data_IF_210728783908
#
_entry.id   IF_210728783908
#
_cell.length_a   1.000
_cell.length_b   1.000
_cell.length_c   1.000
_cell.angle_alpha   90.00
_cell.angle_beta   90.00
_cell.angle_gamma   90.00
#
_symmetry.space_group_name_H-M   'P 1'
#
loop_
_entity.id
_entity.type
_entity.pdbx_description
1 polymer ?
#
# COMPACT_ATOMS: atom_id res chain seq x y z
N UNK A 1 22.89 41.94 -21.49
CA UNK A 1 21.36 41.44 -20.55
C UNK A 1 21.56 39.75 -20.00
N UNK A 2 21.73 39.00 -21.11
CA UNK A 2 21.27 37.19 -20.41
C UNK A 2 22.52 36.92 -19.53
N UNK A 3 23.75 37.60 -19.63
CA UNK A 3 24.86 37.34 -17.94
C UNK A 3 24.70 37.74 -16.95
N UNK A 4 23.93 38.89 -16.72
CA UNK A 4 23.65 39.37 -15.64
C UNK A 4 22.47 39.07 -15.20
N UNK A 5 21.52 39.08 -15.76
CA UNK A 5 20.26 38.38 -15.15
C UNK A 5 20.37 36.67 -14.78
N UNK A 6 21.83 35.76 -15.41
CA UNK A 6 21.49 34.57 -15.16
C UNK A 6 22.60 34.89 -13.32
N UNK A 7 23.40 35.05 -13.54
CA UNK A 7 23.98 35.67 -12.27
C UNK A 7 23.63 36.04 -11.18
N UNK A 8 22.83 36.63 -11.30
CA UNK A 8 21.13 37.31 -10.36
C UNK A 8 20.71 36.06 -9.56
N UNK A 9 20.31 35.05 -11.08
CA UNK A 9 19.34 34.25 -10.50
C UNK A 9 20.21 33.25 -9.69
N UNK A 10 21.00 32.81 -10.02
CA UNK A 10 22.60 31.91 -9.08
C UNK A 10 22.62 32.20 -8.04
N UNK A 11 22.27 33.50 -7.95
CA UNK A 11 23.18 34.22 -6.34
C UNK A 11 22.14 34.04 -5.39
N UNK A 12 20.75 34.34 -5.92
CA UNK A 12 19.09 34.47 -5.38
C UNK A 12 19.08 32.59 -4.93
N UNK A 13 19.24 31.89 -5.80
CA UNK A 13 19.39 30.06 -5.24
C UNK A 13 20.50 29.45 -4.62
N UNK A 14 21.57 30.13 -4.48
CA UNK A 14 22.22 30.11 -3.36
C UNK A 14 22.36 30.73 -2.05
N UNK A 15 21.24 31.75 -2.12
CA UNK A 15 20.89 32.46 -0.78
C UNK A 15 19.55 31.32 -0.27
N UNK A 16 19.06 30.69 -1.11
CA UNK A 16 17.74 29.82 -0.19
C UNK A 16 18.05 28.93 0.00
N UNK A 17 19.69 28.19 -0.17
CA UNK A 17 20.16 26.84 0.95
C UNK A 17 19.81 27.89 2.44
N UNK A 18 19.71 28.61 2.55
CA UNK A 18 20.20 29.19 4.35
C UNK A 18 18.99 29.96 4.44
N UNK A 19 17.67 30.26 3.99
CA UNK A 19 16.42 30.98 4.97
C UNK A 19 15.60 31.07 4.00
N UNK A 20 13.88 30.46 4.80
CA UNK A 20 12.79 29.95 4.61
C UNK A 20 12.29 31.12 3.95
N UNK A 21 12.55 31.68 2.55
CA UNK A 21 12.00 32.68 1.62
C UNK A 21 10.67 31.62 1.06
N UNK A 22 9.38 32.32 1.21
CA UNK A 22 8.62 31.34 0.34
C UNK A 22 8.48 32.03 -1.12
N UNK A 23 7.86 31.03 -1.96
CA UNK A 23 8.03 31.06 -3.44
C UNK A 23 7.70 32.43 -3.95
N UNK A 24 6.74 33.09 -3.08
CA UNK A 24 6.00 34.10 -3.19
C UNK A 24 6.47 35.61 -3.09
N UNK A 25 7.32 35.35 -1.86
CA UNK A 25 8.92 36.47 -2.03
C UNK A 25 10.06 36.46 -3.29
N UNK A 26 10.19 35.65 -3.46
CA UNK A 26 10.96 35.00 -4.76
C UNK A 26 10.85 35.73 -5.45
N UNK A 27 9.86 35.03 -6.21
CA UNK A 27 8.57 36.05 -7.50
C UNK A 27 8.40 37.52 -7.24
N UNK A 28 8.17 37.81 -6.38
CA UNK A 28 7.84 39.44 -6.00
C UNK A 28 9.24 39.91 -6.06
N UNK A 29 10.06 39.91 -5.19
CA UNK A 29 11.64 40.37 -5.47
C UNK A 29 11.88 40.34 -7.05
N UNK A 30 11.55 39.01 -7.71
CA UNK A 30 12.50 39.38 -8.95
C UNK A 30 11.66 39.95 -10.20
N UNK A 31 10.75 40.14 -9.92
CA UNK A 31 9.73 41.25 -10.51
C UNK A 31 9.92 42.86 -10.30
N UNK A 32 10.41 42.59 -8.89
CA UNK A 32 10.80 44.46 -8.45
C UNK A 32 12.21 44.58 -9.34
N UNK A 33 13.54 43.48 -9.64
CA UNK A 33 14.39 43.25 -10.11
C UNK A 33 14.27 44.21 -11.48
N UNK A 34 13.24 43.06 -12.37
CA UNK A 34 12.89 43.62 -13.73
C UNK A 34 12.58 44.99 -13.78
N UNK A 35 11.89 45.44 -13.08
CA UNK A 35 10.99 46.45 -13.19
C UNK A 35 12.35 47.78 -12.73
N UNK A 36 13.10 47.06 -11.82
CA UNK A 36 14.45 48.51 -11.68
C UNK A 36 15.23 48.28 -12.94
N UNK A 37 16.05 47.80 -14.02
CA UNK A 37 16.76 47.71 -15.06
C UNK A 37 15.88 48.50 -16.30
N UNK A 38 14.71 48.62 -16.36
CA UNK A 38 14.37 48.97 -17.63
C UNK A 38 14.09 50.54 -17.51
N UNK A 39 13.94 50.97 -16.40
CA UNK A 39 14.19 52.60 -16.80
C UNK A 39 15.08 53.25 -16.67
N UNK A 40 16.39 52.69 -16.95
CA UNK A 40 17.60 53.01 -17.57
C UNK A 40 17.92 53.01 -18.91
N UNK A 41 17.17 52.70 -19.49
CA UNK A 41 17.32 52.20 -21.15
C UNK A 41 16.53 53.16 -22.10
N UNK A 42 17.08 53.39 -23.05
CA UNK A 42 16.72 54.37 -24.25
C UNK A 42 15.33 53.53 -24.92
N UNK A 43 14.38 54.96 -25.05
CA UNK A 43 13.37 54.56 -25.70
C UNK A 43 13.51 53.91 -27.04
N UNK A 44 14.01 53.94 -28.12
CA UNK A 44 13.95 53.14 -29.38
C UNK A 44 14.29 51.24 -28.41
N UNK A 45 14.66 51.08 -27.40
CA UNK A 45 14.90 50.25 -26.90
C UNK A 45 13.74 49.72 -26.23
N UNK A 46 12.51 50.52 -25.25
CA UNK A 46 11.87 49.89 -24.52
C UNK A 46 10.40 49.40 -24.85
N UNK A 47 10.58 49.53 -26.35
CA UNK A 47 9.24 48.64 -26.75
C UNK A 47 9.59 47.32 -27.13
N UNK A 48 11.16 46.64 -27.70
CA UNK A 48 11.15 45.25 -27.36
C UNK A 48 12.12 44.60 -26.19
N UNK A 49 12.33 46.01 -24.96
CA UNK A 49 11.88 45.30 -23.34
C UNK A 49 10.89 44.67 -23.30
N UNK A 50 9.77 45.75 -23.67
CA UNK A 50 8.22 45.71 -23.18
C UNK A 50 7.68 43.76 -23.47
N UNK A 51 8.04 43.89 -24.44
CA UNK A 51 7.59 42.35 -25.27
C UNK A 51 8.61 41.28 -24.27
N UNK A 52 9.91 41.40 -24.32
CA UNK A 52 10.53 40.65 -23.80
C UNK A 52 9.99 39.90 -21.96
N UNK A 53 9.54 41.23 -21.56
CA UNK A 53 9.44 41.23 -20.16
C UNK A 53 7.88 40.84 -19.87
N UNK A 54 7.18 40.62 -20.84
CA UNK A 54 5.94 40.42 -20.59
C UNK A 54 5.99 38.64 -21.10
N UNK A 55 6.46 38.28 -21.61
CA UNK A 55 7.04 36.76 -22.18
C UNK A 55 7.99 36.32 -20.85
N UNK A 56 8.68 36.73 -20.17
CA UNK A 56 9.58 36.32 -19.26
C UNK A 56 8.09 36.08 -18.08
N UNK A 57 7.79 37.14 -17.49
CA UNK A 57 6.55 37.20 -16.42
C UNK A 57 5.81 36.07 -17.19
N UNK A 58 5.27 35.36 -18.36
CA UNK A 58 4.54 34.84 -18.32
C UNK A 58 4.93 33.45 -17.74
N UNK A 59 6.25 33.33 -18.60
CA UNK A 59 7.22 31.92 -18.23
C UNK A 59 7.43 31.88 -17.05
N UNK A 60 7.77 32.61 -16.17
CA UNK A 60 8.16 32.41 -14.40
C UNK A 60 6.86 32.19 -14.11
N UNK A 61 5.66 32.88 -14.23
CA UNK A 61 3.90 32.59 -13.93
C UNK A 61 3.82 31.30 -14.19
N UNK A 62 4.07 30.54 -15.37
CA UNK A 62 3.44 29.24 -15.72
C UNK A 62 4.67 28.27 -14.84
N UNK A 63 5.92 29.05 -14.86
CA UNK A 63 7.15 27.78 -13.95
C UNK A 63 6.53 27.86 -12.38
N UNK A 64 6.22 29.41 -11.70
CA UNK A 64 5.23 29.04 -10.44
C UNK A 64 4.07 28.33 -10.42
N UNK A 65 3.23 28.27 -11.27
CA UNK A 65 2.00 27.69 -11.28
C UNK A 65 2.77 25.77 -11.61
N UNK A 66 3.37 25.70 -11.83
CA UNK A 66 3.45 23.81 -12.11
C UNK A 66 4.82 23.65 -11.09
N UNK A 67 5.39 24.34 -10.91
CA UNK A 67 5.94 23.96 -9.69
C UNK A 67 5.17 24.27 -8.14
N UNK A 68 4.33 24.87 -7.98
CA UNK A 68 3.53 24.77 -7.17
C UNK A 68 2.46 24.00 -7.08
N UNK A 69 2.01 23.09 -7.76
CA UNK A 69 1.41 22.24 -8.67
C UNK A 69 2.22 20.72 -7.93
N UNK A 70 3.97 21.04 -8.44
CA UNK A 70 4.42 19.94 -8.15
C UNK A 70 4.82 19.89 -6.72
N UNK A 71 4.80 20.92 -5.93
CA UNK A 71 5.28 20.98 -4.58
C UNK A 71 3.67 21.24 -4.03
N UNK A 72 2.75 21.05 -4.51
CA UNK A 72 1.55 20.32 -3.55
C UNK A 72 1.32 19.13 -4.18
N UNK A 73 1.20 18.44 -4.76
CA UNK A 73 1.81 17.24 -5.05
C UNK A 73 2.78 16.56 -3.90
N UNK A 74 3.67 17.28 -3.55
CA UNK A 74 4.59 17.23 -2.45
C UNK A 74 4.49 17.46 -1.07
N UNK A 75 3.94 18.06 -0.75
CA UNK A 75 3.29 18.89 0.87
C UNK A 75 2.29 17.68 1.84
N UNK A 76 2.38 16.32 1.16
CA UNK A 76 1.51 15.64 1.84
C UNK A 76 2.97 14.66 2.60
N UNK A 77 2.93 14.75 3.82
CA UNK A 77 3.83 13.98 4.60
C UNK A 77 3.86 12.38 4.18
N UNK A 78 4.44 11.92 3.30
CA UNK A 78 4.67 11.08 2.52
C UNK A 78 4.85 9.91 3.26
N UNK A 79 3.78 9.05 3.57
CA UNK A 79 4.22 8.00 4.15
C UNK A 79 5.45 6.76 3.97
N UNK A 80 6.13 6.49 5.16
CA UNK A 80 7.38 5.75 5.26
C UNK A 80 6.86 4.20 4.24
N UNK A 81 8.02 3.37 3.80
CA UNK A 81 7.52 2.41 2.93
C UNK A 81 6.88 1.66 3.76
N UNK A 82 7.15 1.33 5.03
CA UNK A 82 6.50 0.28 6.20
C UNK A 82 5.36 0.94 6.50
N UNK A 83 4.61 2.31 6.62
CA UNK A 83 3.20 2.46 6.49
C UNK A 83 2.80 2.65 5.22
N UNK A 84 3.19 2.44 3.92
CA UNK A 84 2.68 2.58 2.61
C UNK A 84 1.98 1.33 2.43
N UNK A 85 3.20 -0.03 3.10
CA UNK A 85 2.97 -1.32 3.20
C UNK A 85 1.41 -1.27 3.84
N UNK A 86 1.53 -1.50 5.31
CA UNK A 86 0.54 -1.21 5.85
C UNK A 86 -0.92 -0.46 5.94
N UNK A 87 -0.61 0.35 4.74
CA UNK A 87 -1.94 1.19 4.21
C UNK A 87 -2.60 -0.20 3.42
N UNK A 88 -1.67 -1.00 2.74
CA UNK A 88 -1.62 -2.20 1.13
C UNK A 88 -2.84 -3.17 2.17
N UNK A 89 -1.93 -3.54 3.33
CA UNK A 89 -2.75 -4.56 4.74
C UNK A 89 -3.93 -4.30 4.63
N UNK A 90 -4.14 -2.30 5.45
CA UNK A 90 -5.35 -2.04 5.78
C UNK A 90 -6.46 -1.97 4.19
N UNK A 91 -6.00 -2.00 3.46
CA UNK A 91 -6.96 -1.96 1.80
C UNK A 91 -7.69 -3.43 1.86
N UNK A 92 -7.00 -4.26 2.35
CA UNK A 92 -7.67 -5.40 2.40
C UNK A 92 -8.42 -5.73 3.88
N UNK A 93 -8.02 -5.36 5.21
CA UNK A 93 -8.59 -6.00 6.40
C UNK A 93 -10.21 -5.05 6.16
N UNK A 94 -10.10 -3.88 5.95
CA UNK A 94 -11.07 -3.09 5.39
C UNK A 94 -12.27 -3.74 5.07
N UNK A 95 -12.19 -4.20 3.81
CA UNK A 95 -13.36 -4.89 3.05
C UNK A 95 -13.77 -5.83 3.95
N UNK A 96 -12.25 -6.91 4.94
CA UNK A 96 -13.16 -7.66 5.67
C UNK A 96 -13.88 -7.32 6.38
N UNK A 97 -13.45 -6.59 7.56
CA UNK A 97 -14.09 -5.86 8.35
C UNK A 97 -15.80 -5.26 8.30
N UNK A 98 -15.62 -5.23 7.22
CA UNK A 98 -17.33 -4.62 6.68
C UNK A 98 -18.31 -5.53 5.91
N UNK A 99 -17.39 -6.87 6.03
CA UNK A 99 -17.92 -7.81 5.94
C UNK A 99 -18.39 -8.13 4.08
N UNK A 100 -17.48 -7.85 3.52
CA UNK A 100 -17.21 -7.73 1.80
C UNK A 100 -16.27 -9.07 1.85
N UNK A 101 -15.18 -9.28 2.00
CA UNK A 101 -14.44 -9.97 1.97
C UNK A 101 -14.26 -11.29 3.48
N UNK A 102 -13.47 -12.09 3.23
CA UNK A 102 -12.79 -12.76 4.27
C UNK A 102 -14.19 -14.01 4.51
N UNK A 103 -13.96 -15.27 5.18
CA UNK A 103 -14.83 -16.38 5.64
C UNK A 103 -16.30 -15.97 5.23
N UNK A 104 -16.27 -16.27 4.22
CA UNK A 104 -18.16 -16.65 4.16
C UNK A 104 -19.20 -16.61 5.61
N UNK A 105 -18.65 -17.80 6.35
CA UNK A 105 -19.31 -18.06 7.74
C UNK A 105 -19.28 -16.68 8.72
N UNK A 106 -18.69 -15.90 8.38
CA UNK A 106 -18.64 -14.73 9.33
C UNK A 106 -18.81 -13.54 8.84
N UNK A 107 -18.74 -13.48 7.53
CA UNK A 107 -19.31 -12.19 6.93
C UNK A 107 -20.55 -11.43 7.50
N UNK A 108 -21.30 -12.02 7.45
CA UNK A 108 -22.53 -11.39 7.65
C UNK A 108 -22.58 -10.78 9.20
N UNK A 109 -22.36 -11.94 9.97
CA UNK A 109 -21.91 -11.04 11.57
C UNK A 109 -21.20 -9.78 11.56
N UNK A 110 -20.18 -9.97 10.55
CA UNK A 110 -18.87 -9.21 10.61
C UNK A 110 -19.72 -7.76 9.94
N UNK A 111 -20.55 -8.31 8.90
CA UNK A 111 -20.90 -6.82 8.28
C UNK A 111 -22.70 -6.09 9.24
N UNK A 112 -23.02 -6.85 10.19
CA UNK A 112 -24.02 -6.25 11.16
C UNK A 112 -23.52 -5.77 12.02
N UNK A 113 -22.67 -6.33 12.93
CA UNK A 113 -21.86 -5.94 14.41
C UNK A 113 -21.58 -4.66 14.38
N UNK A 114 -22.12 -3.63 15.09
CA UNK A 114 -22.43 -2.23 15.39
C UNK A 114 -22.53 -1.29 14.85
N UNK A 115 -23.41 -1.99 13.53
CA UNK A 115 -23.78 -1.16 12.70
C UNK A 115 -25.21 0.02 13.15
N UNK A 116 -25.55 0.01 14.19
CA UNK A 116 -26.71 0.50 14.64
C UNK A 116 -26.16 1.60 16.03
N UNK A 117 -24.57 1.46 15.85
CA UNK A 117 -24.22 2.18 17.22
C UNK A 117 -24.22 3.74 16.86
N UNK A 118 -24.06 4.49 17.56
CA UNK A 118 -23.74 5.83 17.27
C UNK A 118 -22.35 6.12 16.73
N UNK A 119 -22.26 7.40 15.90
CA UNK A 119 -20.99 7.62 15.59
C UNK A 119 -19.81 8.81 16.44
N UNK A 120 -19.89 8.04 17.54
CA UNK A 120 -19.14 8.61 18.91
C UNK A 120 -18.03 7.80 19.21
N UNK A 121 -16.24 8.88 18.90
CA UNK A 121 -15.18 7.95 18.60
C UNK A 121 -14.50 8.08 20.65
N UNK A 122 -15.91 8.89 21.57
CA UNK A 122 -15.30 8.68 22.69
C UNK A 122 -16.19 8.12 23.10
N UNK A 123 -17.10 7.14 22.99
CA UNK A 123 -17.88 6.22 23.78
C UNK A 123 -17.22 4.67 23.26
N UNK A 124 -16.80 5.02 22.03
CA UNK A 124 -16.28 3.90 21.08
C UNK A 124 -14.52 3.52 21.87
N UNK A 125 -14.14 4.41 22.28
CA UNK A 125 -12.92 4.61 22.82
C UNK A 125 -12.77 4.17 24.59
N UNK A 126 -13.57 4.12 25.08
CA UNK A 126 -14.20 4.00 26.28
C UNK A 126 -14.20 2.64 26.41
N UNK A 127 -15.51 2.18 25.30
CA UNK A 127 -15.62 0.92 25.45
C UNK A 127 -14.62 -0.49 24.58
N UNK A 128 -13.61 -0.13 24.35
CA UNK A 128 -12.30 -0.63 24.35
C UNK A 128 -11.27 -0.72 25.03
N UNK A 129 -11.59 0.57 25.90
CA UNK A 129 -10.45 -0.23 26.72
C UNK A 129 -11.09 -0.50 28.41
N UNK A 130 -12.20 -1.06 28.36
CA UNK A 130 -12.98 -1.83 29.38
C UNK A 130 -13.57 -0.77 30.22
N UNK A 131 -14.32 0.12 29.98
CA UNK A 131 -15.37 0.82 30.47
C UNK A 131 -16.79 -0.07 30.27
N UNK A 132 -17.72 0.41 30.51
CA UNK A 132 -19.42 0.30 31.65
C UNK A 132 -19.48 -0.69 29.87
N UNK A 133 -19.46 -0.47 28.55
CA UNK A 133 -19.94 -0.92 27.20
C UNK A 133 -18.71 -2.02 26.90
N UNK A 134 -19.89 -3.26 26.59
CA UNK A 134 -18.94 -4.41 26.19
C UNK A 134 -18.45 -4.02 24.57
N UNK A 135 -17.17 -4.39 24.83
CA UNK A 135 -16.23 -4.09 23.37
C UNK A 135 -16.65 -4.99 22.12
N UNK A 136 -17.53 -6.16 22.65
CA UNK A 136 -18.15 -6.57 21.34
C UNK A 136 -18.57 -6.24 20.77
N UNK A 137 -19.64 -5.38 21.22
CA UNK A 137 -20.63 -4.69 20.49
C UNK A 137 -20.23 -4.27 18.85
N UNK A 138 -18.93 -3.29 19.33
CA UNK A 138 -18.44 -2.79 18.23
C UNK A 138 -17.54 -3.73 17.23
N UNK A 139 -16.34 -4.46 18.38
CA UNK A 139 -15.59 -5.14 17.42
C UNK A 139 -15.45 -6.51 16.84
N UNK A 140 -14.85 -6.47 15.88
CA UNK A 140 -14.64 -7.74 14.48
C UNK A 140 -13.33 -7.88 14.93
N UNK A 141 -13.13 -8.90 16.20
CA UNK A 141 -11.95 -9.39 16.38
C UNK A 141 -12.31 -10.48 16.30
N UNK A 142 -12.04 -11.17 15.49
CA UNK A 142 -11.97 -13.26 15.76
C UNK A 142 -10.80 -14.01 15.39
N UNK A 143 -10.42 -15.25 15.75
CA UNK A 143 -9.69 -15.77 15.20
C UNK A 143 -9.10 -16.30 13.88
N UNK A 144 -10.00 -15.68 13.32
CA UNK A 144 -9.70 -15.53 11.67
C UNK A 144 -8.66 -14.27 11.08
N UNK A 145 -8.72 -13.22 12.08
CA UNK A 145 -8.13 -12.11 11.14
C UNK A 145 -7.16 -11.08 12.40
N UNK A 146 -7.09 -11.93 13.64
CA UNK A 146 -5.87 -11.53 14.48
C UNK A 146 -4.57 -11.38 14.11
N UNK A 147 -4.05 -12.61 13.34
CA UNK A 147 -2.88 -12.72 12.93
C UNK A 147 -2.29 -11.62 11.79
N UNK A 148 -3.32 -11.71 10.96
CA UNK A 148 -3.21 -9.83 9.80
C UNK A 148 -3.24 -8.54 10.77
N UNK A 149 -3.82 -8.62 11.35
CA UNK A 149 -3.63 -7.12 12.21
C UNK A 149 -2.44 -7.37 13.19
N UNK A 150 -1.81 -8.02 13.26
CA UNK A 150 -0.69 -8.44 14.29
C UNK A 150 0.50 -7.96 13.13
N UNK A 151 0.41 -8.61 12.15
CA UNK A 151 0.73 -7.99 10.64
C UNK A 151 0.90 -6.61 10.48
N UNK A 152 -0.45 -5.74 10.38
CA UNK A 152 -0.15 -4.45 10.40
C UNK A 152 -0.20 -4.09 11.45
N UNK A 153 0.16 -4.08 12.69
CA UNK A 153 0.73 -3.47 13.49
C UNK A 153 2.07 -3.64 13.69
N UNK A 154 3.21 -4.48 13.36
CA UNK A 154 4.53 -4.96 13.11
C UNK A 154 4.83 -3.71 12.28
N UNK A 155 4.07 -3.40 11.12
CA UNK A 155 4.52 -1.87 9.96
C UNK A 155 3.62 -0.64 10.88
N UNK A 156 3.12 -0.66 11.66
CA UNK A 156 2.37 0.56 11.91
C UNK A 156 1.73 -0.08 13.30
N UNK A 157 2.32 0.59 14.28
CA UNK A 157 2.42 0.47 15.58
C UNK A 157 0.90 1.27 16.30
N UNK A 158 0.82 2.26 15.52
CA UNK A 158 -0.45 3.71 15.68
C UNK A 158 -1.31 2.93 15.03
N UNK A 159 -1.89 1.60 15.00
CA UNK A 159 -3.07 0.91 14.10
C UNK A 159 -3.85 -0.07 15.59
N UNK A 160 -2.30 -0.05 16.33
CA UNK A 160 -2.95 -0.49 17.90
C UNK A 160 -3.52 0.22 18.59
N UNK A 161 -4.92 -0.62 19.63
CA UNK A 161 -5.17 -0.07 20.86
C UNK A 161 -4.39 0.81 21.69
N UNK A 162 -3.14 0.56 21.77
CA UNK A 162 -2.41 1.45 22.82
C UNK A 162 -1.43 1.87 21.89
N UNK A 163 -1.23 2.08 20.45
CA UNK A 163 -0.67 2.74 19.77
C UNK A 163 1.12 2.56 19.55
N UNK A 164 1.33 1.34 20.12
CA UNK A 164 2.63 0.70 20.44
C UNK A 164 3.21 1.50 21.24
N UNK A 165 2.21 1.77 22.60
CA UNK A 165 3.09 2.22 23.64
C UNK A 165 3.01 1.00 25.10
N UNK A 166 2.76 -0.44 24.74
CA UNK A 166 2.01 -1.36 25.61
C UNK A 166 2.73 -2.49 25.03
N UNK A 167 3.66 -3.09 25.87
CA UNK A 167 3.91 -4.88 25.48
C UNK A 167 3.81 -5.20 26.30
N UNK A 168 3.18 -6.79 26.09
CA UNK A 168 2.84 -7.20 24.54
C UNK A 168 1.78 -6.15 24.38
N UNK A 169 2.07 -5.91 22.56
CA UNK A 169 0.56 -5.32 21.96
C UNK A 169 -0.42 -5.91 21.95
N UNK A 170 -1.45 -4.80 22.36
CA UNK A 170 -2.58 -5.49 22.31
C UNK A 170 -3.12 -6.29 20.83
N UNK A 171 -4.03 -7.36 21.64
CA UNK A 171 -4.44 -7.75 19.88
C UNK A 171 -5.49 -6.67 19.37
N UNK A 172 -5.87 -5.59 19.76
CA UNK A 172 -6.82 -4.80 19.32
C UNK A 172 -6.57 -3.82 18.95
N UNK A 173 -7.51 -3.02 18.01
CA UNK A 173 -7.60 -2.42 17.08
C UNK A 173 -7.42 -0.94 17.82
N UNK A 174 -6.80 0.19 17.25
CA UNK A 174 -7.07 1.44 17.92
C UNK A 174 -8.56 1.89 17.78
N UNK A 175 -9.30 2.91 18.51
CA UNK A 175 -10.55 2.73 18.48
C UNK A 175 -10.84 3.97 17.27
N UNK A 176 -9.66 4.50 16.72
CA UNK A 176 -10.31 5.10 15.32
C UNK A 176 -10.37 4.29 14.28
N UNK A 177 -10.05 3.28 14.05
CA UNK A 177 -10.38 2.08 13.13
C UNK A 177 -11.45 1.17 13.22
N UNK A 178 -12.02 1.30 14.53
CA UNK A 178 -13.11 0.70 14.56
C UNK A 178 -14.12 1.61 13.94
N UNK A 179 -14.25 2.71 14.75
CA UNK A 179 -15.03 4.11 14.40
C UNK A 179 -15.14 4.61 12.66
N UNK A 180 -13.74 4.03 12.15
CA UNK A 180 -14.03 4.29 10.55
C UNK A 180 -15.13 3.10 10.43
N UNK A 181 -14.50 1.71 10.49
CA UNK A 181 -15.41 0.71 10.22
C UNK A 181 -17.07 1.27 10.42
N UNK A 182 -17.13 2.09 11.66
CA UNK A 182 -18.59 1.89 12.06
C UNK A 182 -19.45 3.03 10.61
N UNK A 183 -18.50 3.82 10.76
CA UNK A 183 -18.52 4.94 9.56
C UNK A 183 -19.01 4.27 8.40
N UNK A 184 -17.96 3.45 7.22
CA UNK A 184 -18.05 3.10 6.13
C UNK A 184 -19.14 2.04 6.31
N UNK A 185 -19.79 1.16 7.55
CA UNK A 185 -20.69 0.36 7.29
C UNK A 185 -21.82 0.84 6.98
N UNK A 186 -22.22 2.27 7.87
CA UNK A 186 -23.32 2.93 7.90
C UNK A 186 -23.45 3.79 6.70
N UNK A 187 -22.46 4.04 5.85
CA UNK A 187 -22.26 4.43 4.36
C UNK A 187 -22.75 3.68 3.23
N UNK A 188 -22.18 2.19 3.78
CA UNK A 188 -22.74 1.18 2.68
C UNK A 188 -24.14 1.12 2.68
N UNK A 189 -24.20 0.68 3.99
CA UNK A 189 -26.00 0.40 4.22
C UNK A 189 -26.67 1.45 3.50
N UNK A 190 -26.58 3.03 3.76
CA UNK A 190 -27.79 4.01 2.79
C UNK A 190 -27.55 3.91 1.57
N UNK A 191 -26.67 3.13 0.97
CA UNK A 191 -25.99 3.36 -0.41
C UNK A 191 -25.31 4.40 -1.11
N UNK A 192 -25.02 5.65 0.82
CA UNK A 192 -24.68 7.12 -0.09
C UNK A 192 -22.82 6.64 0.09
N UNK A 193 -22.52 7.22 -1.03
CA UNK A 193 -20.50 7.02 -1.40
C UNK A 193 -20.38 8.26 -1.14
N UNK A 194 -19.69 8.03 0.16
CA UNK A 194 -18.41 9.68 0.33
C UNK A 194 -17.45 10.35 -1.04
N UNK A 195 -17.50 11.57 -1.46
CA UNK A 195 -16.96 11.95 -2.10
C UNK A 195 -15.76 12.05 -1.94
N UNK A 196 -15.01 11.34 -1.84
CA UNK A 196 -13.11 11.83 -1.49
C UNK A 196 -12.29 12.55 -1.85
N UNK A 197 -12.70 12.77 -3.29
CA UNK A 197 -12.22 13.52 -3.99
C UNK A 197 -12.32 15.44 -3.08
N UNK A 198 -12.99 15.92 -2.93
CA UNK A 198 -13.29 16.92 -2.76
C UNK A 198 -12.51 17.54 -0.89
N UNK A 199 -12.38 16.27 0.03
CA UNK A 199 -11.58 15.85 0.99
C UNK A 199 -9.77 15.67 0.23
N UNK A 200 -10.00 15.54 -0.83
CA UNK A 200 -8.21 15.17 -1.48
C UNK A 200 -7.57 16.60 -1.45
N UNK A 201 -9.22 17.20 -2.23
CA UNK A 201 -8.54 18.58 -2.95
C UNK A 201 -7.99 19.73 -2.19
N UNK A 202 -8.66 19.61 -0.78
CA UNK A 202 -8.48 20.56 0.55
C UNK A 202 -8.64 19.72 1.26
N UNK A 203 -7.46 19.40 1.90
CA UNK A 203 -7.02 19.23 3.30
C UNK A 203 -7.66 19.60 4.08
N UNK A 204 -7.81 21.07 4.26
CA UNK A 204 -8.12 21.43 5.50
C UNK A 204 -10.15 21.06 6.21
N UNK A 205 -10.68 20.52 5.21
CA UNK A 205 -11.72 20.05 5.13
C UNK A 205 -11.42 19.45 6.84
N UNK A 206 -10.76 18.50 6.75
CA UNK A 206 -10.78 17.38 7.55
C UNK A 206 -9.28 17.35 8.70
N UNK A 207 -8.35 18.38 8.67
CA UNK A 207 -6.87 18.94 8.79
C UNK A 207 -7.45 19.84 9.65
N UNK A 208 -7.94 21.09 9.62
CA UNK A 208 -8.28 22.10 10.01
C UNK A 208 -9.37 22.08 11.14
N UNK A 209 -9.64 22.02 12.12
CA UNK A 209 -11.29 22.42 12.90
C UNK A 209 -11.69 23.83 13.07
N UNK A 210 -11.04 24.84 12.73
CA UNK A 210 -11.23 25.72 12.45
C UNK A 210 -11.95 26.65 10.97
N UNK A 211 -11.13 25.66 9.65
CA UNK A 211 -12.08 25.79 8.32
C UNK A 211 -13.82 25.66 8.84
N UNK A 212 -13.85 25.91 7.73
CA UNK A 212 -15.85 26.09 7.23
C UNK A 212 -15.80 25.72 6.19
N UNK A 213 -16.16 24.84 5.99
CA UNK A 213 -16.14 24.72 4.13
C UNK A 213 -17.36 25.01 3.50
N UNK A 214 -17.25 24.96 1.87
CA UNK A 214 -18.31 25.69 1.27
C UNK A 214 -19.23 25.01 1.34
N UNK A 215 -20.87 25.77 0.84
CA UNK A 215 -21.97 24.15 0.51
C UNK A 215 -20.96 23.90 -0.68
N UNK A 216 -20.77 24.41 -1.32
CA UNK A 216 -20.03 23.33 -2.79
C UNK A 216 -19.15 22.59 -2.12
N UNK A 217 -18.16 22.16 -1.98
CA UNK A 217 -17.42 21.46 -0.29
C UNK A 217 -17.89 20.38 0.24
N UNK A 218 -19.34 20.94 0.64
CA UNK A 218 -20.49 20.29 1.44
C UNK A 218 -20.73 19.20 0.89
N UNK A 219 -21.34 19.56 -0.42
CA UNK A 219 -22.27 18.99 -1.34
C UNK A 219 -21.31 17.69 -2.80
N UNK A 220 -19.92 18.16 -2.64
CA UNK A 220 -18.96 17.36 -3.06
C UNK A 220 -18.38 16.49 -2.29
N UNK A 221 -18.46 16.41 -1.11
CA UNK A 221 -17.75 15.92 -0.01
C UNK A 221 -18.98 14.60 0.29
N UNK A 222 -20.62 14.71 -0.10
CA UNK A 222 -21.48 13.97 0.63
C UNK A 222 -21.72 13.62 1.94
N UNK A 223 -20.87 14.30 2.93
CA UNK A 223 -21.23 14.29 4.06
C UNK A 223 -22.04 15.43 4.79
N UNK A 224 -22.57 14.68 5.27
CA UNK A 224 -23.68 15.59 6.63
C UNK A 224 -22.53 16.87 7.85
N UNK A 225 -22.48 17.52 8.27
CA UNK A 225 -21.94 17.74 9.08
C UNK A 225 -21.71 17.28 10.43
N UNK A 226 -22.53 16.48 10.70
CA UNK A 226 -22.54 15.63 11.70
C UNK A 226 -21.49 14.72 11.44
N UNK A 227 -21.66 13.96 10.08
CA UNK A 227 -20.33 13.01 9.59
C UNK A 227 -18.90 13.55 9.21
N UNK A 228 -18.83 15.17 8.85
CA UNK A 228 -17.23 15.81 8.77
C UNK A 228 -17.38 16.22 10.50
N UNK A 229 -17.96 16.79 11.31
CA UNK A 229 -17.48 16.51 12.49
C UNK A 229 -16.79 15.43 13.31
N UNK A 230 -17.62 14.44 13.10
CA UNK A 230 -16.85 13.35 13.40
C UNK A 230 -15.34 12.83 12.64
N UNK A 231 -15.62 13.10 11.27
CA UNK A 231 -14.36 12.93 10.84
C UNK A 231 -12.86 13.71 10.70
N UNK A 232 -13.34 14.85 11.44
CA UNK A 232 -12.36 15.85 12.12
C UNK A 232 -12.35 15.63 12.92
N UNK A 233 -12.92 15.14 14.36
CA UNK A 233 -11.58 14.02 15.18
C UNK A 233 -11.63 12.58 15.24
N UNK A 234 -11.73 12.00 14.47
CA UNK A 234 -11.39 11.32 13.89
C UNK A 234 -10.05 11.19 13.43
N UNK A 235 -9.44 12.27 12.70
CA UNK A 235 -8.30 12.56 11.73
C UNK A 235 -7.26 13.25 12.62
N UNK A 236 -8.03 13.81 13.89
CA UNK A 236 -7.22 14.55 14.63
C UNK A 236 -6.56 13.72 15.51
N UNK A 237 -7.50 13.01 16.21
CA UNK A 237 -7.23 11.56 16.74
C UNK A 237 -5.86 10.51 16.75
N UNK A 238 -6.18 10.11 15.58
CA UNK A 238 -5.30 9.43 14.41
C UNK A 238 -4.61 10.34 13.08
N UNK A 239 -4.08 11.61 12.94
CA UNK A 239 -3.61 11.67 11.64
C UNK A 239 -3.52 11.09 10.43
N UNK A 240 -2.48 9.69 10.54
CA UNK A 240 -2.63 8.97 9.46
C UNK A 240 -3.68 8.01 8.87
N UNK A 241 -4.55 8.23 9.55
CA UNK A 241 -6.16 7.88 8.53
C UNK A 241 -6.20 8.68 7.39
N UNK A 242 -6.06 10.08 7.79
CA UNK A 242 -5.91 11.35 6.51
C UNK A 242 -5.35 10.54 5.19
N UNK A 243 -3.71 10.07 5.40
CA UNK A 243 -2.94 9.94 4.42
C UNK A 243 -3.15 8.47 4.49
N UNK A 244 -3.79 7.38 4.88
CA UNK A 244 -4.26 6.15 4.18
C UNK A 244 -5.39 6.64 3.70
N UNK A 245 -6.51 7.73 3.64
CA UNK A 245 -7.62 7.76 2.47
C UNK A 245 -6.76 8.01 0.92
N UNK A 246 -5.42 8.39 1.32
CA UNK A 246 -4.96 9.23 -0.11
C UNK A 246 -4.18 8.12 -1.17
N UNK A 247 -3.46 6.60 0.07
CA UNK A 247 -2.90 5.78 -0.70
C UNK A 247 -3.89 5.14 -1.66
N UNK A 248 -2.82 4.45 -2.81
CA UNK A 248 -3.96 4.03 -3.70
C UNK A 248 -4.54 3.08 -3.62
N UNK A 249 -3.99 2.09 -2.90
CA UNK A 249 -4.64 0.60 -2.57
C UNK A 249 -6.02 0.82 -1.90
N UNK A 250 -5.83 1.86 -0.63
CA UNK A 250 -7.29 1.85 -0.19
C UNK A 250 -8.42 2.58 -0.79
N UNK A 251 -7.99 3.74 -1.94
CA UNK A 251 -8.82 3.90 -2.61
C UNK A 251 -9.77 3.26 -3.75
N UNK A 252 -8.69 2.31 -4.33
CA UNK A 252 -8.98 1.31 -5.16
C UNK A 252 -10.19 0.51 -4.44
N UNK A 253 -9.71 0.18 -3.57
CA UNK A 253 -10.48 -0.90 -2.57
C UNK A 253 -12.00 -0.57 -1.99
N UNK A 254 -12.00 0.89 -1.74
CA UNK A 254 -13.24 1.49 -0.99
C UNK A 254 -14.34 1.72 -2.15
N UNK A 255 -13.38 2.02 -3.68
CA UNK A 255 -14.69 2.28 -4.82
C UNK A 255 -14.88 0.88 -4.70
N UNK A 256 -14.59 -0.05 -5.07
CA UNK A 256 -14.56 -1.52 -5.23
C UNK A 256 -15.98 -2.09 -4.48
N UNK A 257 -15.76 -1.28 -3.16
CA UNK A 257 -16.58 -1.81 -2.00
C UNK A 257 -17.78 -1.20 -2.35
N UNK A 258 -17.83 0.06 -2.54
CA UNK A 258 -19.00 1.13 -3.00
C UNK A 258 -19.13 1.83 -1.94
N UNK A 259 -18.19 2.43 -1.03
CA UNK A 259 -18.38 2.99 -0.10
C UNK A 259 -17.63 4.25 -0.67
N UNK A 260 -16.84 4.80 -1.61
CA UNK A 260 -16.00 5.87 -2.22
C UNK A 260 -17.18 6.14 -3.22
N UNK A 261 -17.08 7.58 -3.90
CA UNK A 261 -17.91 8.08 -5.24
C UNK A 261 -16.46 7.87 -6.55
N UNK A 262 -16.97 7.38 -6.99
CA UNK A 262 -15.89 7.17 -8.63
C UNK A 262 -16.17 8.52 -9.13
N UNK A 263 -15.07 9.10 -9.09
CA UNK A 263 -14.76 10.09 -10.33
C UNK A 263 -13.11 10.53 -10.66
N UNK A 264 -12.76 11.30 -11.92
CA UNK A 264 -11.51 11.46 -12.53
C UNK A 264 -10.29 11.58 -11.49
N UNK A 265 -10.49 11.94 -10.33
CA UNK A 265 -9.13 12.47 -9.34
C UNK A 265 -8.76 10.46 -8.83
N UNK A 266 -10.23 10.33 -8.01
CA UNK A 266 -10.07 9.09 -7.47
C UNK A 266 -9.71 7.83 -8.60
N UNK A 267 -10.19 7.76 -9.74
CA UNK A 267 -9.93 7.15 -10.81
C UNK A 267 -8.52 6.95 -11.13
N UNK A 268 -8.08 8.15 -11.00
CA UNK A 268 -6.22 8.36 -11.52
C UNK A 268 -5.64 8.11 -10.65
N UNK A 269 -5.99 7.92 -9.21
CA UNK A 269 -5.23 7.75 -8.37
C UNK A 269 -5.54 6.22 -8.04
N UNK A 270 -6.14 5.24 -7.87
CA UNK A 270 -6.78 4.02 -7.97
C UNK A 270 -5.94 3.17 -8.82
N UNK A 271 -6.10 3.81 -10.20
CA UNK A 271 -4.52 2.97 -11.32
C UNK A 271 -3.34 3.17 -10.55
N UNK A 272 -3.30 3.68 -9.89
CA UNK A 272 -1.74 3.55 -9.25
C UNK A 272 -1.72 2.55 -8.26
N UNK A 273 -2.67 2.17 -8.37
CA UNK A 273 -2.44 0.84 -6.99
C UNK A 273 -2.08 -0.67 -7.69
N UNK A 274 -0.86 -0.47 -8.36
CA UNK A 274 0.07 -1.74 -9.13
C UNK A 274 0.84 -1.55 -8.61
N UNK A 275 1.40 -3.16 -8.22
CA UNK A 275 3.13 -3.33 -7.91
C UNK A 275 3.73 -3.31 -9.26
N UNK A 276 4.78 -2.84 -9.22
CA UNK A 276 5.99 -2.67 -10.44
C UNK A 276 6.74 -3.81 -10.30
N UNK A 277 7.25 -4.64 -11.19
CA UNK A 277 8.69 -4.81 -11.64
C UNK A 277 9.65 -5.31 -10.65
N UNK A 278 9.88 -6.46 -9.64
CA UNK A 278 10.63 -6.36 -8.26
C UNK A 278 12.00 -7.29 -8.86
N UNK A 279 13.13 -7.37 -8.70
CA UNK A 279 14.10 -8.08 -9.02
C UNK A 279 14.67 -8.82 -7.94
N UNK A 280 14.09 -10.17 -8.30
CA UNK A 280 13.75 -11.26 -7.59
C UNK A 280 15.09 -12.15 -7.60
N UNK A 281 15.41 -12.54 -6.26
CA UNK A 281 16.84 -13.52 -5.79
C UNK A 281 16.86 -14.27 -6.55
N UNK A 282 17.47 -14.90 -7.49
CA UNK A 282 18.11 -16.43 -7.41
C UNK A 282 18.39 -17.34 -6.30
N UNK A 283 17.55 -18.05 -5.86
CA UNK A 283 17.89 -18.90 -4.21
C UNK A 283 18.16 -20.48 -4.50
N UNK A 284 17.46 -20.90 -5.99
CA UNK A 284 17.99 -22.12 -5.95
C UNK A 284 17.97 -22.25 -7.71
N UNK A 285 19.08 -23.12 -8.46
CA UNK A 285 18.77 -23.58 -9.77
C UNK A 285 20.24 -22.55 -10.34
N UNK A 286 19.57 -22.87 -11.56
CA UNK A 286 20.33 -22.32 -12.56
C UNK A 286 19.61 -20.82 -13.55
N UNK A 287 20.20 -19.32 -13.56
CA UNK A 287 19.14 -18.85 -14.06
C UNK A 287 18.60 -18.77 -15.56
N UNK A 288 19.28 -19.40 -16.30
CA UNK A 288 18.89 -20.38 -17.79
C UNK A 288 17.87 -21.50 -17.51
N UNK A 289 17.37 -22.05 -16.39
CA UNK A 289 16.62 -23.12 -16.32
C UNK A 289 15.04 -22.69 -17.29
N UNK A 290 14.86 -23.63 -17.81
CA UNK A 290 13.55 -23.64 -18.60
C UNK A 290 12.06 -22.59 -17.86
N UNK A 291 11.98 -23.72 -16.37
CA UNK A 291 11.28 -23.38 -15.86
C UNK A 291 11.17 -22.60 -14.49
N UNK A 292 10.84 -21.48 -14.27
CA UNK A 292 11.06 -20.56 -13.22
C UNK A 292 9.96 -20.74 -12.48
N UNK A 293 10.01 -20.73 -10.77
CA UNK A 293 9.00 -21.06 -9.70
C UNK A 293 9.57 -19.60 -9.17
N UNK A 294 8.40 -18.52 -8.58
CA UNK A 294 8.83 -17.58 -7.61
C UNK A 294 8.15 -17.64 -6.42
N UNK A 295 8.98 -17.50 -5.40
CA UNK A 295 8.49 -16.93 -4.16
C UNK A 295 7.64 -15.77 -3.82
N UNK A 296 6.78 -15.17 -3.41
CA UNK A 296 6.28 -14.03 -3.19
C UNK A 296 5.60 -13.96 -1.80
N UNK A 297 6.22 -13.51 -0.65
CA UNK A 297 6.09 -13.10 0.50
C UNK A 297 4.93 -12.00 0.63
N UNK A 298 4.10 -12.40 1.25
CA UNK A 298 3.02 -11.90 1.34
C UNK A 298 2.32 -11.71 2.45
N UNK A 299 1.74 -10.42 3.28
CA UNK A 299 0.86 -10.55 5.09
C UNK A 299 2.22 -10.98 5.77
N UNK A 300 3.19 -10.88 5.85
CA UNK A 300 4.52 -11.87 6.26
C UNK A 300 4.88 -10.41 7.28
N UNK A 301 5.94 -10.73 8.59
CA UNK A 301 6.43 -9.98 9.17
C UNK A 301 7.90 -10.09 9.20
N UNK A 302 8.72 -11.02 7.73
CA UNK A 302 9.51 -11.25 7.51
C UNK A 302 10.52 -10.45 6.85
N UNK A 303 10.09 -8.93 7.48
CA UNK A 303 10.75 -8.16 6.84
C UNK A 303 11.33 -6.77 8.12
N UNK A 304 12.63 -6.59 7.90
CA UNK A 304 13.05 -4.84 8.98
C UNK A 304 13.04 -3.92 8.02
N UNK A 305 12.18 -2.98 8.76
CA UNK A 305 12.58 -1.72 7.93
C UNK A 305 12.93 -0.15 8.67
N UNK A 306 13.47 -0.59 9.74
CA UNK A 306 14.32 0.19 10.70
C UNK A 306 15.78 0.69 10.18
N UNK A 307 15.71 2.64 10.85
CA UNK A 307 16.83 3.14 10.02
C UNK A 307 17.92 2.60 11.08
N UNK A 308 18.51 2.13 9.92
CA UNK A 308 20.35 1.74 10.44
C UNK A 308 20.67 0.24 10.13
N UNK A 309 19.91 -0.01 9.07
CA UNK A 309 19.64 -1.14 8.61
C UNK A 309 20.45 -1.11 6.90
N UNK A 310 20.96 -1.99 6.01
CA UNK A 310 21.09 -1.65 4.70
C UNK A 310 19.67 -2.55 4.00
N UNK A 311 18.80 -1.77 3.56
CA UNK A 311 17.62 -1.64 3.37
C UNK A 311 17.89 -2.08 1.94
N UNK A 312 16.85 -2.47 1.27
CA UNK A 312 16.85 -2.28 -0.42
C UNK A 312 16.23 -0.97 -0.90
N UNK A 313 16.03 -0.80 -2.45
CA UNK A 313 15.68 0.33 -2.49
C UNK A 313 14.13 0.44 -2.19
N UNK A 314 13.45 -0.70 -2.42
CA UNK A 314 12.00 -0.73 -1.50
C UNK A 314 11.74 -0.23 0.05
N UNK A 315 12.91 -0.03 0.57
CA UNK A 315 13.08 -0.03 2.40
C UNK A 315 12.54 -0.66 3.40
N UNK A 316 13.01 -1.99 2.73
CA UNK A 316 13.25 -3.53 3.79
C UNK A 316 14.24 -4.14 3.51
N UNK A 317 14.43 -4.76 4.57
CA UNK A 317 15.66 -6.14 4.21
C UNK A 317 14.68 -6.94 4.75
N UNK A 318 14.78 -8.84 4.36
CA UNK A 318 14.42 -9.87 4.19
C UNK A 318 15.20 -10.53 5.24
N UNK A 319 14.41 -11.10 6.18
CA UNK A 319 14.88 -11.57 7.65
C UNK A 319 15.53 -13.46 7.32
N UNK A 320 16.70 -13.84 8.28
CA UNK A 320 16.82 -14.89 7.92
C UNK A 320 15.74 -15.94 8.01
N UNK A 321 14.64 -15.91 8.74
CA UNK A 321 13.65 -16.63 8.63
C UNK A 321 12.75 -16.36 7.16
N UNK A 322 12.79 -15.78 6.41
CA UNK A 322 12.30 -15.92 4.74
C UNK A 322 13.15 -16.13 4.26
N UNK A 323 14.59 -16.23 4.11
CA UNK A 323 15.49 -17.35 3.28
C UNK A 323 15.29 -18.64 3.67
N UNK A 324 15.18 -18.81 4.97
CA UNK A 324 15.03 -19.93 5.64
C UNK A 324 14.37 -21.53 5.09
N UNK A 325 12.89 -20.49 5.59
CA UNK A 325 11.00 -21.05 4.88
C UNK A 325 11.34 -20.90 3.06
N UNK A 326 11.86 -20.19 2.18
CA UNK A 326 12.16 -20.19 0.92
C UNK A 326 13.23 -21.12 0.41
N UNK A 327 14.55 -21.64 1.26
CA UNK A 327 15.30 -22.78 0.59
C UNK A 327 14.23 -24.18 1.03
N UNK A 328 13.64 -24.02 2.18
CA UNK A 328 13.18 -25.36 2.47
C UNK A 328 12.19 -26.02 1.24
N UNK A 329 10.90 -24.82 1.26
CA UNK A 329 10.06 -24.98 -0.03
C UNK A 329 10.82 -25.06 -1.01
N UNK A 330 11.78 -24.56 -1.63
CA UNK A 330 12.80 -25.29 -2.97
C UNK A 330 13.14 -26.85 -2.79
N UNK A 331 13.63 -27.05 -1.60
CA UNK A 331 14.19 -28.44 -1.46
C UNK A 331 13.12 -29.49 -1.71
N UNK A 332 11.76 -28.80 -0.84
CA UNK A 332 10.96 -29.94 -1.03
C UNK A 332 10.08 -30.22 -2.12
N UNK A 333 10.38 -29.13 -2.89
CA UNK A 333 9.94 -29.16 -4.41
C UNK A 333 10.51 -30.02 -5.53
N UNK A 334 11.99 -29.42 -5.29
CA UNK A 334 13.18 -30.55 -5.66
C UNK A 334 13.27 -32.21 -5.28
N UNK A 335 13.31 -31.93 -4.10
CA UNK A 335 13.20 -33.19 -3.78
C UNK A 335 11.40 -34.73 -4.23
N UNK A 336 10.57 -33.50 -4.04
CA UNK A 336 9.48 -34.54 -4.52
C UNK A 336 9.39 -34.68 -6.24
N UNK A 337 10.12 -33.48 -7.26
CA UNK A 337 10.86 -33.41 -8.48
C UNK A 337 11.43 -34.72 -8.82
N UNK A 338 12.81 -34.53 -7.94
CA UNK A 338 13.25 -35.91 -8.40
C UNK A 338 12.75 -37.58 -8.16
N UNK A 339 11.96 -37.73 -7.04
CA UNK A 339 10.97 -39.11 -6.65
C UNK A 339 10.23 -39.45 -8.22
N UNK A 340 9.87 -38.48 -8.80
CA UNK A 340 8.69 -38.61 -10.21
C UNK A 340 9.53 -39.45 -11.31
N UNK A 341 11.35 -37.79 -11.47
CA UNK A 341 11.82 -38.59 -12.65
C UNK A 341 12.66 -39.95 -12.49
N UNK A 342 12.70 -40.52 -11.02
CA UNK A 342 13.20 -41.67 -10.69
C UNK A 342 12.11 -42.65 -10.76
N UNK A 343 10.92 -42.58 -10.60
CA UNK A 343 10.00 -43.46 -11.83
C UNK A 343 9.76 -43.19 -12.54
N UNK A 344 9.70 -42.48 -13.33
CA UNK A 344 9.45 -42.59 -15.18
C UNK A 344 10.46 -43.27 -15.14
N UNK A 345 11.87 -43.03 -14.95
CA UNK A 345 13.85 -43.55 -15.84
C UNK A 345 14.02 -45.18 -15.28
N UNK A 346 12.70 -45.42 -14.03
CA UNK A 346 12.37 -47.37 -13.55
C UNK A 346 12.08 -47.70 -14.44
N UNK A 347 11.26 -47.68 -15.56
CA UNK A 347 10.99 -47.90 -16.82
C UNK A 347 12.08 -48.52 -17.78
N UNK A 348 12.98 -47.25 -17.99
CA UNK A 348 14.39 -47.40 -18.93
C UNK A 348 15.44 -47.70 -18.48
N UNK A 349 16.23 -48.82 -18.70
CA UNK A 349 17.53 -49.44 -17.86
C UNK A 349 18.67 -48.98 -18.57
N UNK A 350 19.13 -47.78 -18.02
CA UNK A 350 20.64 -47.72 -17.92
C UNK A 350 21.16 -46.98 -16.87
N UNK A 351 22.12 -47.53 -16.35
CA UNK A 351 23.07 -46.60 -15.01
C UNK A 351 23.90 -45.78 -16.02
N UNK A 352 23.67 -44.16 -14.44
CA UNK A 352 24.53 -43.64 -14.97
C UNK A 352 24.07 -42.61 -13.44
N UNK A 353 24.78 -42.31 -12.46
CA UNK A 353 24.43 -41.48 -11.50
C UNK A 353 24.91 -40.09 -11.96
N UNK A 354 23.94 -39.72 -12.93
CA UNK A 354 23.97 -38.52 -13.51
C UNK A 354 23.07 -37.41 -12.55
N UNK A 355 23.55 -36.58 -11.58
CA UNK A 355 22.26 -35.62 -11.03
C UNK A 355 22.15 -34.69 -12.20
N UNK A 356 20.98 -35.24 -12.87
CA UNK A 356 19.82 -34.17 -13.93
C UNK A 356 19.35 -32.87 -13.08
N UNK A 357 20.22 -32.08 -13.47
CA UNK A 357 19.60 -30.45 -13.27
C UNK A 357 18.59 -30.85 -13.56
N UNK A 358 16.64 -30.55 -12.38
CA UNK A 358 15.63 -30.45 -13.02
C UNK A 358 15.19 -29.65 -13.72
N UNK A 359 16.15 -28.48 -14.73
CA UNK A 359 15.60 -27.53 -15.05
C UNK A 359 14.41 -26.73 -14.52
N UNK A 360 14.44 -26.72 -13.10
CA UNK A 360 13.40 -25.74 -12.79
C UNK A 360 14.79 -24.74 -11.74
N UNK A 361 14.22 -23.71 -11.95
CA UNK A 361 14.76 -22.25 -10.47
C UNK A 361 13.75 -21.72 -10.08
N UNK A 362 14.71 -21.28 -8.60
CA UNK A 362 13.80 -20.63 -7.90
C UNK A 362 14.17 -19.36 -7.42
N UNK A 363 13.05 -18.46 -7.57
CA UNK A 363 13.13 -17.22 -7.03
C UNK A 363 12.44 -16.41 -5.65
N UNK A 364 13.26 -15.31 -5.07
CA UNK A 364 12.44 -15.27 -3.93
C UNK A 364 12.42 -13.50 -4.38
N UNK A 365 11.14 -13.05 -3.78
CA UNK A 365 10.88 -11.68 -3.83
C UNK A 365 11.81 -11.37 -2.48
N UNK A 366 12.75 -10.89 -2.70
CA UNK A 366 13.29 -10.30 -0.88
C UNK A 366 13.84 -8.62 -0.99
N UNK A 367 13.20 -7.95 -1.85
CA UNK A 367 13.19 -6.45 -1.60
C UNK A 367 11.73 -5.75 -0.93
N UNK A 368 11.32 -6.22 -0.70
CA UNK A 368 9.86 -5.87 -0.24
C UNK A 368 8.53 -6.98 0.55
N UNK A 369 8.04 -7.03 1.23
CA UNK A 369 6.57 -7.87 1.42
C UNK A 369 5.60 -6.90 0.38
N UNK A 370 4.69 -8.31 0.07
CA UNK A 370 3.40 -7.68 -0.64
C UNK A 370 2.14 -7.94 -0.27
N UNK A 371 0.85 -7.23 -0.34
CA UNK A 371 -0.50 -7.39 -0.17
C UNK A 371 -1.32 -8.55 -1.07
N UNK A 372 -0.91 -9.63 -1.01
CA UNK A 372 -1.49 -10.49 -2.27
C UNK A 372 -2.43 -11.13 -1.47
N UNK A 373 -3.66 -11.09 -1.83
CA UNK A 373 -4.96 -12.12 -1.65
C UNK A 373 -5.31 -12.28 -2.83
N UNK A 374 -6.35 -13.60 -2.46
CA UNK A 374 -6.67 -14.03 -4.04
C UNK A 374 -7.80 -13.20 -5.33
N UNK A 375 -8.00 -12.23 -4.68
CA UNK A 375 -9.05 -11.49 -5.64
C UNK A 375 -7.51 -10.44 -6.61
N UNK A 376 -6.86 -10.27 -6.02
CA UNK A 376 -5.71 -9.56 -6.65
C UNK A 376 -4.84 -10.37 -7.07
N UNK A 377 -4.33 -11.72 -6.94
CA UNK A 377 -3.66 -12.48 -7.00
C UNK A 377 -2.47 -12.90 -8.46
N UNK A 378 -3.53 -12.94 -9.49
CA UNK A 378 -3.27 -13.25 -10.95
C UNK A 378 -2.34 -11.50 -11.59
N UNK A 379 -3.40 -10.90 -11.10
CA UNK A 379 -2.58 -9.25 -11.44
C UNK A 379 -1.13 -9.33 -10.59
N UNK A 380 -1.34 -9.34 -9.79
CA UNK A 380 -0.09 -9.15 -8.81
C UNK A 380 0.69 -9.65 -9.17
N UNK A 381 0.61 -11.04 -9.67
CA UNK A 381 1.82 -12.23 -10.32
C UNK A 381 2.31 -11.71 -11.56
N UNK A 382 1.28 -11.39 -12.78
CA UNK A 382 1.75 -10.74 -13.79
C UNK A 382 2.29 -9.26 -13.52
N UNK A 383 2.53 -8.45 -12.27
CA UNK A 383 2.90 -7.00 -12.81
C UNK A 383 4.74 -7.29 -12.05
N UNK A 384 4.51 -8.35 -10.79
CA UNK A 384 5.74 -8.43 -10.55
C UNK A 384 6.73 -9.61 -11.11
N UNK A 385 6.23 -10.30 -11.40
CA UNK A 385 7.14 -11.73 -12.11
C UNK A 385 6.40 -11.96 -12.87
N UNK A 386 5.99 -11.27 -14.36
CA UNK A 386 5.51 -12.14 -15.57
C UNK A 386 5.93 -13.07 -16.42
N UNK A 387 7.73 -13.71 -15.90
CA UNK A 387 8.17 -14.73 -16.65
C UNK A 387 8.31 -15.84 -15.51
N UNK A 388 7.44 -16.02 -14.56
CA UNK A 388 7.14 -17.03 -13.38
C UNK A 388 6.53 -17.98 -14.37
N UNK A 389 6.52 -19.45 -14.59
CA UNK A 389 5.84 -20.43 -14.64
C UNK A 389 5.06 -21.23 -13.45
N UNK A 390 5.78 -21.03 -12.11
CA UNK A 390 4.58 -20.87 -11.03
C UNK A 390 5.19 -19.86 -10.17
N UNK A 391 4.36 -19.71 -9.45
CA UNK A 391 4.30 -18.25 -8.92
C UNK A 391 3.36 -19.49 -7.11
N UNK A 392 4.30 -19.09 -5.97
CA UNK A 392 4.14 -19.41 -4.66
C UNK A 392 3.83 -17.81 -3.76
N UNK A 393 2.58 -17.84 -2.96
CA UNK A 393 2.05 -16.90 -2.11
C UNK A 393 2.70 -17.30 -0.75
N UNK A 394 3.78 -17.02 -0.03
CA UNK A 394 4.09 -17.13 0.72
C UNK A 394 3.45 -16.57 1.92
N UNK A 395 2.35 -17.09 2.75
CA UNK A 395 1.56 -16.29 3.84
C UNK A 395 2.23 -16.23 5.22
N UNK A 396 2.41 -14.65 5.96
CA UNK A 396 2.55 -15.17 7.40
C UNK A 396 2.09 -16.18 8.67
N UNK A 397 1.83 -16.31 9.11
CA UNK A 397 1.31 -17.31 9.81
C UNK A 397 -0.14 -16.97 10.40
N UNK A 398 -1.16 -18.32 10.05
CA UNK A 398 -2.24 -18.44 9.94
C UNK A 398 -3.36 -16.95 9.26
N UNK A 399 -2.19 -16.07 8.69
CA UNK A 399 -2.86 -14.99 8.36
C UNK A 399 -3.98 -15.54 6.62
N UNK A 400 -3.34 -16.59 6.23
CA UNK A 400 -5.13 -17.51 5.17
C UNK A 400 -6.11 -17.46 5.59
N UNK A 401 -6.72 -17.50 6.98
CA UNK A 401 -7.55 -17.91 8.05
C UNK A 401 -8.92 -16.28 7.31
N UNK A 402 -8.23 -15.27 7.54
CA UNK A 402 -8.61 -13.87 7.16
C UNK A 402 -9.51 -13.67 5.65
N UNK A 403 -9.08 -15.13 4.62
CA UNK A 403 -9.09 -14.72 3.27
C UNK A 403 -10.31 -16.11 2.81
N UNK A 404 -11.10 -15.78 1.60
CA UNK A 404 -11.83 -16.87 1.64
C UNK A 404 -11.26 -17.41 0.30
N UNK A 405 -11.01 -18.71 0.16
CA UNK A 405 -10.87 -19.59 -0.87
C UNK A 405 -12.03 -20.22 -1.52
N UNK A 406 -11.84 -19.81 -3.02
CA UNK A 406 -13.08 -20.95 -3.59
C UNK A 406 -12.59 -21.95 -3.83
N UNK A 407 -12.86 -23.44 -3.61
CA UNK A 407 -12.82 -25.07 -3.65
C UNK A 407 -11.13 -24.91 -4.43
N UNK A 408 -11.89 -24.43 -5.79
CA UNK A 408 -11.15 -25.15 -7.00
C UNK A 408 -9.75 -24.01 -7.88
N UNK A 409 -8.80 -23.33 -6.78
CA UNK A 409 -7.80 -22.96 -7.30
C UNK A 409 -6.83 -23.78 -7.15
N UNK A 410 -6.81 -24.74 -8.41
CA UNK A 410 -5.72 -26.07 -8.87
C UNK A 410 -4.78 -24.46 -9.90
N UNK A 411 -4.93 -23.83 -10.02
CA UNK A 411 -4.28 -23.01 -10.99
C UNK A 411 -2.89 -21.60 -10.43
N UNK A 412 -1.95 -21.75 -10.34
CA UNK A 412 -0.80 -20.62 -10.45
C UNK A 412 -1.88 -18.82 -9.95
N UNK A 413 -1.68 -18.24 -9.22
CA UNK A 413 -0.79 -18.36 -7.69
C UNK A 413 -1.28 -19.59 -6.37
N UNK A 414 -0.56 -20.47 -6.54
CA UNK A 414 -0.59 -21.07 -5.22
C UNK A 414 0.00 -20.37 -4.03
N UNK A 415 -1.15 -20.40 -2.43
CA UNK A 415 -0.67 -19.83 -1.31
C UNK A 415 -0.43 -20.91 -0.19
N UNK A 416 0.75 -20.37 0.25
CA UNK A 416 1.31 -21.72 1.72
C UNK A 416 1.14 -20.64 2.93
N UNK A 417 0.83 -21.61 4.09
CA UNK A 417 0.99 -20.71 5.21
C UNK A 417 2.69 -20.99 5.47
N UNK A 418 3.45 -19.99 6.10
CA UNK A 418 4.81 -20.25 6.27
C UNK A 418 5.47 -21.08 7.49
N UNK A 419 4.19 -21.52 8.47
CA UNK A 419 4.07 -22.59 9.16
C UNK A 419 4.18 -23.56 9.32
N UNK A 420 2.96 -24.20 7.81
CA UNK A 420 2.57 -25.26 7.22
C UNK A 420 4.31 -25.45 6.62
N UNK A 421 4.99 -24.41 5.75
CA UNK A 421 5.92 -24.90 5.27
C UNK A 421 7.02 -25.30 5.96
N UNK A 422 7.46 -24.62 7.42
CA UNK A 422 8.41 -25.05 8.39
C UNK A 422 8.10 -26.09 9.26
N UNK A 423 6.77 -26.62 9.34
CA UNK A 423 6.29 -27.61 9.77
C UNK A 423 6.80 -29.28 8.93
N UNK A 424 6.67 -28.87 7.81
CA UNK A 424 6.39 -29.68 6.24
C UNK A 424 5.42 -30.44 5.92
N UNK A 425 4.41 -29.21 6.82
CA UNK A 425 2.78 -30.11 6.57
C UNK A 425 2.42 -29.18 4.95
N UNK A 426 3.19 -29.50 4.38
CA UNK A 426 2.53 -28.76 2.52
C UNK A 426 2.69 -30.12 1.87
N UNK A 427 2.05 -31.22 2.44
CA UNK A 427 1.85 -32.39 1.29
C UNK A 427 1.16 -32.21 0.38
N UNK A 428 -0.38 -32.11 0.55
CA UNK A 428 -1.50 -31.67 -0.76
C UNK A 428 -0.85 -30.72 -1.32
N UNK A 429 -0.30 -29.63 -1.14
CA UNK A 429 0.41 -28.94 -2.20
C UNK A 429 1.54 -28.98 -2.83
N UNK A 430 2.22 -30.23 -2.31
CA UNK A 430 3.44 -30.53 -2.96
C UNK A 430 3.06 -31.39 -4.50
N UNK A 431 1.92 -31.81 -4.13
CA UNK A 431 1.39 -32.59 -4.90
C UNK A 431 0.56 -32.01 -6.26
N UNK A 432 0.08 -31.19 -5.90
CA UNK A 432 -0.42 -30.00 -6.97
C UNK A 432 1.13 -29.09 -7.44
N UNK A 433 2.09 -28.71 -6.68
CA UNK A 433 2.68 -27.85 -7.37
C UNK A 433 3.81 -28.90 -8.17
N UNK A 434 4.01 -30.69 -7.60
CA UNK A 434 4.42 -31.39 -8.54
C UNK A 434 4.00 -31.77 -9.98
N UNK A 435 2.47 -31.81 -9.96
CA UNK A 435 1.63 -31.65 -11.04
C UNK A 435 2.06 -30.83 -12.19
N UNK A 436 1.94 -29.01 -11.95
CA UNK A 436 1.77 -28.12 -12.69
C UNK A 436 3.32 -28.39 -13.11
N UNK A 437 4.63 -28.88 -12.31
CA UNK A 437 5.93 -28.43 -13.02
C UNK A 437 6.35 -29.36 -14.09
N UNK A 438 5.87 -30.71 -13.97
CA UNK A 438 5.65 -31.78 -14.66
C UNK A 438 4.90 -31.29 -15.97
N UNK A 439 4.18 -30.83 -16.12
CA UNK A 439 2.86 -30.19 -17.02
C UNK A 439 4.30 -29.41 -18.12
N UNK A 440 4.91 -28.37 -17.16
CA UNK A 440 5.56 -27.16 -17.45
C UNK A 440 6.98 -27.62 -18.54
N UNK A 441 7.81 -28.59 -17.76
CA UNK A 441 9.34 -29.37 -18.07
C UNK A 441 8.62 -29.77 -19.14
N UNK A 442 7.09 -30.59 -19.35
CA UNK A 442 6.81 -30.90 -21.30
C UNK A 442 6.92 -30.04 -21.90
N UNK A 443 6.96 -29.46 -22.07
CA UNK A 443 6.25 -28.15 -22.88
C UNK A 443 7.37 -27.19 -23.49
#
# INVERSE_FOLDING_TARGET
>A
MTKTLALTTLTLLESEKHQELNGLDLFITLNFAMDHELTQTDPIHQEKGLILKMITRVALLSFFIFANQAWAEHSQMSLTPAQSYACEIQSYLIRVVIGLDGDPAVRERWKSRGKNAPLDLEAISEAMKGGEQNELDYMVLDYNIVDLLKVLYYYDSEMNLYKGTYRPLSPYPAPEFIALRLFLLKRLDRAEPVGVSALLTNPNILKDRSYQPTPEEMAASRLSMDELTFLRKLTASLPRIYDYMSCPFMLRSLINAGVLKQDALTDKKAERAAYRPLNLRLISGHPSAPVKVVFLPSYTRNFFFDQGLDLSPSGFKATEELYDISHRLATNIEREMQTEVRQESKGAVSGGKETHSLGISFYLEDERPLAIHPENARKAAAEVCPQADLVIVILGKNVRLAMHWESDYVSSPLFLDEMDIRYDQISQELGTIKTILTERLKR
#
